data_IF_794398679531
#
_entry.id   IF_794398679531
#
_cell.length_a   1.000
_cell.length_b   1.000
_cell.length_c   1.000
_cell.angle_alpha   90.00
_cell.angle_beta   90.00
_cell.angle_gamma   90.00
#
_symmetry.space_group_name_H-M   'P 1'
#
loop_
_entity.id
_entity.type
_entity.pdbx_description
1 polymer ?
#
# COMPACT_ATOMS: atom_id res chain seq x y z
N UNK A 1 -12.11 -4.06 78.68
CA UNK A 1 -10.51 -4.40 77.85
C UNK A 1 -10.65 -4.60 76.41
N UNK A 2 -10.73 -3.39 76.01
CA UNK A 2 -10.46 -2.88 74.68
C UNK A 2 -9.50 -3.22 73.61
N UNK A 3 -10.00 -4.45 72.89
CA UNK A 3 -9.24 -4.36 72.11
C UNK A 3 -9.61 -3.79 70.49
N UNK A 4 -9.16 -3.12 69.71
CA UNK A 4 -9.10 -2.16 68.82
C UNK A 4 -8.06 -2.99 67.58
N UNK A 5 -9.38 -3.70 66.68
CA UNK A 5 -8.87 -4.54 65.87
C UNK A 5 -8.78 -3.28 64.44
N UNK A 6 -7.47 -2.91 64.05
CA UNK A 6 -7.83 -2.16 62.69
C UNK A 6 -7.34 -3.17 61.65
N UNK A 7 -8.42 -2.81 61.11
CA UNK A 7 -8.29 -3.29 59.55
C UNK A 7 -8.12 -2.52 58.54
N UNK A 8 -6.66 -2.93 58.33
CA UNK A 8 -5.77 -2.33 57.26
C UNK A 8 -6.38 -2.62 55.41
N UNK A 9 -7.47 -2.21 55.24
CA UNK A 9 -8.02 -2.18 53.53
C UNK A 9 -6.68 -1.70 52.83
N UNK A 10 -6.19 -3.03 52.08
CA UNK A 10 -5.15 -2.99 50.96
C UNK A 10 -5.81 -2.90 49.84
N UNK A 11 -6.44 -1.91 49.38
CA UNK A 11 -6.95 -1.23 47.96
C UNK A 11 -5.70 -1.75 47.29
N UNK A 12 -5.76 -3.04 46.45
CA UNK A 12 -5.46 -3.34 45.16
C UNK A 12 -5.87 -2.61 43.84
N UNK A 13 -5.26 -1.40 43.16
CA UNK A 13 -5.55 -1.27 42.31
C UNK A 13 -4.86 -1.98 41.13
N UNK A 14 -5.68 -2.62 40.53
CA UNK A 14 -5.45 -3.15 39.47
C UNK A 14 -5.47 -1.69 37.98
N UNK A 15 -4.34 -1.74 37.68
CA UNK A 15 -3.73 -0.87 36.51
C UNK A 15 -4.50 -2.09 35.28
N UNK A 16 -6.03 -1.58 35.07
CA UNK A 16 -5.89 -2.05 33.65
C UNK A 16 -5.05 -1.79 32.24
N UNK A 17 -4.29 -2.43 31.95
CA UNK A 17 -3.37 -2.18 30.55
C UNK A 17 -4.55 -2.05 29.93
N UNK A 18 -5.40 -0.91 29.44
CA UNK A 18 -5.47 -0.42 28.15
C UNK A 18 -4.33 -1.28 26.83
N UNK A 19 -3.87 -2.16 26.37
CA UNK A 19 -3.40 -2.38 25.12
C UNK A 19 -3.95 -1.80 24.23
N UNK A 20 -3.70 -0.71 23.60
CA UNK A 20 -4.09 -0.47 22.38
C UNK A 20 -3.63 -1.56 21.22
N UNK A 21 -5.04 -2.03 20.76
CA UNK A 21 -5.18 -3.04 19.98
C UNK A 21 -5.30 -2.30 18.69
N UNK A 22 -4.20 -2.34 18.34
CA UNK A 22 -3.69 -2.22 16.62
C UNK A 22 -4.70 -2.73 15.96
N UNK A 23 -6.03 -2.51 15.62
CA UNK A 23 -6.68 -3.10 14.17
C UNK A 23 -6.37 -3.17 13.24
N UNK A 24 -5.99 -4.50 12.61
CA UNK A 24 -5.40 -4.29 10.97
C UNK A 24 -5.80 -3.13 10.12
N UNK A 25 -4.66 -2.32 9.83
CA UNK A 25 -5.72 -1.60 9.02
C UNK A 25 -6.12 -2.10 7.76
N UNK A 26 -7.41 -2.26 7.96
CA UNK A 26 -8.50 -2.33 6.38
C UNK A 26 -8.21 -1.34 5.30
N UNK A 27 -7.36 -1.93 3.97
CA UNK A 27 -7.06 -1.37 3.38
C UNK A 27 -8.45 -0.99 2.67
N UNK A 28 -8.55 0.80 2.20
CA UNK A 28 -9.99 1.24 1.47
C UNK A 28 -9.92 0.10 0.10
N UNK A 29 -11.19 0.48 -0.11
CA UNK A 29 -11.16 -0.69 -1.77
C UNK A 29 -11.36 0.68 -3.26
N UNK A 30 -10.91 0.22 -4.13
CA UNK A 30 -10.83 1.63 -5.31
C UNK A 30 -11.02 0.63 -6.82
N UNK A 31 -11.72 1.37 -7.56
CA UNK A 31 -11.79 0.98 -8.85
C UNK A 31 -10.83 1.87 -9.63
N UNK A 32 -10.55 3.11 -9.07
CA UNK A 32 -9.65 4.33 -9.58
C UNK A 32 -8.25 4.11 -8.74
N UNK A 33 -7.65 3.72 -10.04
CA UNK A 33 -6.17 3.53 -10.22
C UNK A 33 -5.34 5.02 -10.22
N UNK A 34 -6.14 5.84 -10.84
CA UNK A 34 -5.74 6.91 -10.83
C UNK A 34 -5.42 7.83 -10.42
N UNK A 35 -6.85 7.88 -9.02
CA UNK A 35 -6.39 8.28 -7.52
C UNK A 35 -5.57 8.06 -6.91
N UNK A 36 -5.39 6.49 -6.90
CA UNK A 36 -4.85 6.19 -5.92
C UNK A 36 -2.96 6.50 -5.95
N UNK A 37 -2.69 6.61 -7.58
CA UNK A 37 -1.42 7.46 -7.92
C UNK A 37 -1.28 8.40 -7.41
N UNK A 38 -2.27 9.49 -7.15
CA UNK A 38 -1.92 10.82 -6.92
C UNK A 38 -2.38 10.64 -5.29
N UNK A 39 -2.89 9.66 -4.70
CA UNK A 39 -2.53 9.44 -3.57
C UNK A 39 -1.48 9.42 -3.18
N UNK A 40 -0.59 8.93 -3.93
CA UNK A 40 1.00 8.42 -3.05
C UNK A 40 1.92 9.27 -3.78
N UNK A 41 1.46 10.26 -4.54
CA UNK A 41 2.17 11.67 -5.04
C UNK A 41 1.97 12.52 -3.67
N UNK A 42 0.95 12.61 -2.97
CA UNK A 42 0.53 13.08 -2.03
C UNK A 42 1.02 13.00 -0.75
N UNK A 43 1.22 11.72 -0.61
CA UNK A 43 1.26 11.13 0.99
C UNK A 43 2.81 11.22 1.23
N UNK A 44 3.16 11.56 2.57
CA UNK A 44 4.44 12.06 2.98
C UNK A 44 5.38 10.33 2.99
N UNK A 45 5.17 9.90 2.76
CA UNK A 45 5.37 8.41 2.80
C UNK A 45 5.63 7.96 1.15
N UNK A 46 5.07 8.76 0.55
CA UNK A 46 5.06 8.67 -0.99
C UNK A 46 4.90 7.27 -1.70
N UNK A 47 3.57 6.50 -0.44
CA UNK A 47 3.04 4.87 -0.63
C UNK A 47 1.52 5.28 -1.09
N UNK A 48 0.87 4.43 -1.15
CA UNK A 48 -0.75 4.30 -0.80
C UNK A 48 -0.73 2.56 -1.50
N UNK A 49 -2.12 2.21 -0.69
CA UNK A 49 -2.68 0.56 -0.88
C UNK A 49 -4.21 0.72 -1.01
N UNK A 50 -4.86 -0.01 -1.45
CA UNK A 50 -6.04 -0.40 -1.76
C UNK A 50 -6.31 -2.12 -2.04
N UNK A 51 -7.26 -2.32 -2.22
CA UNK A 51 -8.11 -3.48 -2.45
C UNK A 51 -9.09 -2.95 -4.06
N UNK A 52 -8.03 -3.52 -4.86
CA UNK A 52 -9.29 -3.55 -6.43
C UNK A 52 -10.14 -4.06 -6.54
N UNK A 53 -11.21 -2.91 -6.90
CA UNK A 53 -12.63 -3.34 -7.72
C UNK A 53 -12.78 -2.93 -8.81
N UNK A 54 -14.13 -3.65 -9.48
CA UNK A 54 -14.48 -3.29 -10.33
C UNK A 54 -14.33 -3.65 -11.49
N UNK A 55 -13.79 -3.39 -13.05
CA UNK A 55 -14.03 -4.26 -14.22
C UNK A 55 -12.36 -4.34 -14.39
N UNK A 56 -11.36 -4.03 -14.12
CA UNK A 56 -9.77 -4.22 -14.04
C UNK A 56 -9.62 -5.46 -13.04
N UNK A 57 -10.39 -5.27 -11.78
CA UNK A 57 -10.39 -6.65 -11.13
C UNK A 57 -10.67 -7.76 -10.99
N UNK A 58 -11.77 -7.73 -12.14
CA UNK A 58 -13.25 -9.12 -12.76
C UNK A 58 -11.65 -9.32 -13.98
N UNK A 59 -10.92 -8.43 -15.02
CA UNK A 59 -10.24 -8.64 -15.95
C UNK A 59 -9.19 -9.39 -15.47
N UNK A 60 -8.62 -8.75 -14.62
CA UNK A 60 -7.54 -9.70 -13.80
C UNK A 60 -7.65 -10.98 -13.65
N UNK A 61 -8.71 -11.21 -12.59
CA UNK A 61 -9.00 -12.39 -12.11
C UNK A 61 -9.08 -13.63 -13.13
N UNK A 62 -9.68 -13.10 -14.25
CA UNK A 62 -10.36 -13.90 -15.36
C UNK A 62 -8.95 -14.35 -16.16
N UNK A 63 -8.48 -13.64 -16.69
CA UNK A 63 -7.04 -13.84 -17.83
C UNK A 63 -5.83 -14.71 -16.64
N UNK A 64 -6.08 -14.53 -15.00
CA UNK A 64 -5.40 -15.36 -14.67
C UNK A 64 -5.73 -16.47 -13.81
N UNK A 65 -7.36 -16.95 -14.09
CA UNK A 65 -7.97 -18.20 -14.04
C UNK A 65 -8.06 -18.41 -12.57
N UNK A 66 -7.80 -16.95 -11.76
CA UNK A 66 -8.25 -16.97 -10.23
C UNK A 66 -9.45 -16.92 -9.75
N UNK A 67 -9.82 -17.63 -8.56
CA UNK A 67 -10.94 -17.18 -8.24
C UNK A 67 -11.91 -16.32 -8.10
N UNK A 68 -13.45 -16.13 -8.47
CA UNK A 68 -14.16 -15.00 -8.65
C UNK A 68 -13.87 -14.33 -7.19
N UNK A 69 -13.85 -14.94 -5.69
CA UNK A 69 -13.70 -14.21 -4.23
C UNK A 69 -12.33 -13.76 -4.19
N UNK A 70 -11.33 -14.38 -5.04
CA UNK A 70 -9.89 -13.47 -4.92
C UNK A 70 -10.01 -12.15 -5.21
N UNK A 71 -9.42 -11.38 -3.45
CA UNK A 71 -9.09 -10.19 -3.36
C UNK A 71 -7.46 -10.12 -4.77
N UNK A 72 -7.84 -8.60 -5.22
CA UNK A 72 -6.38 -8.07 -5.91
C UNK A 72 -6.14 -6.64 -5.38
N UNK A 73 -4.98 -6.66 -4.75
CA UNK A 73 -4.02 -5.89 -3.37
C UNK A 73 -3.35 -4.98 -5.03
N UNK A 74 -3.78 -3.50 -4.70
CA UNK A 74 -2.68 -2.29 -5.22
C UNK A 74 -2.12 -2.24 -4.54
N UNK A 75 -0.84 -1.64 -4.80
CA UNK A 75 0.40 -0.85 -3.95
C UNK A 75 0.99 0.03 -5.01
N UNK A 76 1.45 1.31 -4.44
CA UNK A 76 2.18 2.34 -4.96
C UNK A 76 2.92 3.20 -4.12
N UNK A 77 4.34 2.44 -4.88
CA UNK A 77 5.65 3.43 -4.13
C UNK A 77 5.97 4.07 -4.88
N UNK A 78 6.83 5.03 -4.02
CA UNK A 78 7.73 5.98 -4.64
C UNK A 78 9.25 5.69 -5.43
N UNK A 79 8.99 5.75 -6.69
CA UNK A 79 10.91 5.15 -7.09
C UNK A 79 11.87 6.44 -7.08
N UNK A 80 11.45 7.86 -7.28
CA UNK A 80 11.94 8.67 -7.83
C UNK A 80 11.10 9.88 -7.81
N UNK A 81 11.36 11.37 -7.09
CA UNK A 81 10.74 12.47 -7.25
C UNK A 81 11.78 13.41 -8.18
N UNK A 82 10.78 13.74 -9.06
CA UNK A 82 11.42 14.47 -10.25
C UNK A 82 11.84 16.19 -9.43
N UNK A 83 10.45 16.58 -9.33
CA UNK A 83 9.86 18.27 -8.70
C UNK A 83 8.43 17.64 -7.83
N UNK A 84 8.15 19.00 -7.28
CA UNK A 84 7.15 18.36 -6.68
C UNK A 84 5.61 18.02 -7.12
N UNK A 85 5.22 17.05 -6.64
CA UNK A 85 3.67 16.55 -7.52
C UNK A 85 4.21 15.73 -8.59
N UNK A 86 5.65 15.56 -9.05
CA UNK A 86 5.83 14.72 -10.19
C UNK A 86 7.09 13.73 -9.49
N UNK A 87 6.32 12.22 -10.13
CA UNK A 87 7.15 11.40 -9.14
C UNK A 87 7.03 10.33 -10.49
N UNK A 88 8.29 9.26 -10.16
CA UNK A 88 8.11 8.09 -10.93
C UNK A 88 7.46 6.64 -10.07
N UNK A 89 6.72 6.47 -10.31
CA UNK A 89 5.99 5.16 -9.19
C UNK A 89 6.14 3.79 -9.75
N UNK A 90 5.90 3.24 -8.89
CA UNK A 90 5.83 1.60 -9.07
C UNK A 90 4.45 1.17 -8.82
N UNK A 91 3.77 0.57 -9.62
CA UNK A 91 2.47 0.25 -9.40
C UNK A 91 2.23 -1.30 -9.38
N UNK A 92 2.43 -1.89 -7.62
CA UNK A 92 2.41 -3.06 -8.24
C UNK A 92 0.74 -4.11 -7.77
N UNK A 93 0.27 -4.84 -8.54
CA UNK A 93 -0.40 -5.77 -8.77
C UNK A 93 -0.71 -7.41 -8.41
N UNK A 94 -1.39 -7.66 -7.00
CA UNK A 94 -0.88 -8.33 -6.19
C UNK A 94 -2.06 -9.25 -5.85
N UNK A 95 -2.08 -10.88 -5.65
CA UNK A 95 -3.15 -11.92 -5.56
C UNK A 95 -2.74 -12.52 -4.32
N UNK A 96 -3.07 -11.96 -2.92
CA UNK A 96 -1.47 -13.08 -2.06
C UNK A 96 -2.53 -14.28 -1.82
N UNK A 97 -3.55 -14.85 -2.10
CA UNK A 97 -4.28 -15.86 -1.98
C UNK A 97 -4.09 -16.67 -3.53
N UNK A 98 -3.50 -16.78 -4.55
CA UNK A 98 -3.60 -16.99 -5.90
C UNK A 98 -1.96 -17.19 -6.12
N UNK A 99 -1.67 -18.45 -6.20
CA UNK A 99 -0.73 -18.91 -6.91
C UNK A 99 -0.43 -19.29 -8.24
N UNK A 100 0.23 -18.55 -9.08
CA UNK A 100 0.71 -19.44 -10.45
C UNK A 100 1.81 -20.16 -10.93
N UNK A 101 1.88 -20.70 -11.64
CA UNK A 101 3.26 -21.20 -12.07
C UNK A 101 4.13 -19.68 -12.89
N UNK A 102 5.38 -20.25 -12.23
CA UNK A 102 6.58 -19.10 -13.46
C UNK A 102 7.27 -19.85 -14.39
N UNK A 103 7.46 -18.99 -15.16
CA UNK A 103 8.11 -19.62 -16.18
C UNK A 103 9.31 -20.41 -15.43
N UNK A 104 10.03 -20.81 -14.13
CA UNK A 104 10.88 -21.25 -13.91
C UNK A 104 10.14 -22.53 -12.74
N UNK A 105 9.50 -22.73 -13.47
CA UNK A 105 8.86 -23.88 -12.68
C UNK A 105 8.40 -24.01 -11.90
N UNK A 106 8.20 -22.42 -10.52
CA UNK A 106 7.72 -22.54 -9.25
C UNK A 106 6.47 -22.08 -9.53
N UNK A 107 5.76 -22.90 -7.89
CA UNK A 107 4.64 -22.15 -7.47
C UNK A 107 4.70 -20.46 -7.31
N UNK A 108 4.27 -19.50 -7.55
CA UNK A 108 4.59 -18.40 -6.78
C UNK A 108 3.38 -17.66 -7.07
N UNK A 109 3.34 -16.75 -5.44
CA UNK A 109 2.05 -15.97 -5.32
C UNK A 109 2.12 -14.58 -6.93
N UNK A 110 0.98 -14.65 -7.14
CA UNK A 110 1.23 -13.93 -8.57
C UNK A 110 1.43 -12.26 -7.66
N UNK A 111 1.65 -11.69 -8.89
CA UNK A 111 2.84 -10.37 -8.69
C UNK A 111 3.17 -10.07 -9.76
N UNK A 112 2.30 -8.94 -10.49
CA UNK A 112 3.06 -7.94 -11.44
C UNK A 112 3.26 -6.36 -10.96
N UNK A 113 4.17 -5.61 -11.90
CA UNK A 113 4.36 -4.65 -11.53
C UNK A 113 4.75 -3.63 -12.67
N UNK A 114 4.22 -2.38 -12.76
CA UNK A 114 4.41 -1.55 -13.73
C UNK A 114 5.33 -0.30 -13.16
N UNK A 115 6.12 0.50 -13.28
CA UNK A 115 6.72 1.67 -13.61
C UNK A 115 6.22 2.63 -14.03
N UNK A 116 6.04 3.90 -13.98
CA UNK A 116 5.59 5.02 -14.78
C UNK A 116 5.67 6.22 -14.24
N UNK A 117 5.72 7.34 -15.29
CA UNK A 117 5.91 8.52 -14.18
C UNK A 117 4.81 9.07 -14.79
N UNK A 118 4.31 9.99 -13.65
CA UNK A 118 3.12 10.65 -13.25
C UNK A 118 3.62 12.32 -12.67
N UNK A 119 2.63 12.89 -13.37
CA UNK A 119 2.65 14.05 -12.49
C UNK A 119 1.26 14.88 -12.30
N UNK A 120 0.88 15.37 -11.02
CA UNK A 120 0.12 16.25 -10.71
C UNK A 120 -0.49 16.86 -11.58
N UNK A 121 -0.23 17.65 -12.52
CA UNK A 121 -0.48 18.82 -13.52
C UNK A 121 -0.88 17.85 -15.26
N UNK A 122 -0.82 16.44 -14.88
CA UNK A 122 -0.29 16.06 -16.04
C UNK A 122 0.41 16.58 -17.46
N UNK A 123 1.04 16.93 -17.16
CA UNK A 123 2.83 17.20 -17.45
C UNK A 123 3.68 16.18 -17.79
N UNK A 124 4.37 15.67 -18.56
CA UNK A 124 5.17 15.03 -18.53
C UNK A 124 6.92 15.14 -17.90
N UNK A 125 7.08 14.29 -17.29
CA UNK A 125 8.55 14.78 -16.26
C UNK A 125 9.49 15.46 -17.23
N UNK A 126 9.57 16.96 -17.00
CA UNK A 126 10.91 17.50 -18.14
C UNK A 126 11.91 16.64 -17.64
N UNK A 127 12.63 15.92 -18.36
CA UNK A 127 14.22 15.43 -18.43
C UNK A 127 14.34 16.76 -18.21
N UNK A 128 15.49 17.51 -17.52
CA UNK A 128 16.29 18.60 -17.26
C UNK A 128 17.06 17.74 -18.23
N UNK A 129 17.33 17.80 -19.45
CA UNK A 129 18.20 17.96 -20.57
C UNK A 129 19.66 18.98 -20.32
N UNK A 130 20.67 18.05 -18.98
CA UNK A 130 21.82 19.08 -18.45
C UNK A 130 22.53 18.64 -19.91
N UNK A 131 23.17 20.20 -20.74
CA UNK A 131 23.46 19.93 -22.17
C UNK A 131 24.87 18.54 -22.27
N UNK A 132 24.42 18.06 -23.12
CA UNK A 132 25.21 17.83 -23.84
C UNK A 132 26.25 18.73 -24.57
N UNK A 133 26.92 19.46 -23.31
CA UNK A 133 28.22 20.56 -24.07
C UNK A 133 28.69 20.23 -25.66
N UNK A 134 28.06 20.70 -26.49
CA UNK A 134 29.75 20.92 -27.54
C UNK A 134 30.15 20.85 -27.85
N UNK A 135 31.10 19.54 -27.93
CA UNK A 135 32.82 19.82 -27.93
C UNK A 135 33.36 20.33 -28.92
N UNK A 136 33.49 21.66 -29.25
CA UNK A 136 33.83 21.68 -30.77
C UNK A 136 35.46 21.78 -30.33
#
# INVERSE_FOLDING_TARGET
MKHAMLLSMLAMMLAANAGAQTSPRQLPETANIRGLLLSAIDSKNGTAEAWLTGPMAVKLKNETKAPPNTRVKVSVSTLQVFRPGCKRLRMTLAMPMHKMLTVKGTMEMFQMYYDLNLCRDGQPPQVSTVGLGAAR
#
